data_IF_791614615100
#
_entry.id   IF_791614615100
#
_cell.length_a   1.000
_cell.length_b   1.000
_cell.length_c   1.000
_cell.angle_alpha   90.00
_cell.angle_beta   90.00
_cell.angle_gamma   90.00
#
_symmetry.space_group_name_H-M   'P 1'
#
loop_
_entity.id
_entity.type
_entity.pdbx_description
1 polymer ?
#
# COMPACT_ATOMS: atom_id res chain seq x y z
N UNK A 1 4.95 -8.86 15.54
CA UNK A 1 3.80 -8.27 14.90
C UNK A 1 4.01 -6.80 14.25
N UNK A 2 4.31 -6.09 15.54
CA UNK A 2 4.68 -4.30 15.50
C UNK A 2 5.59 -4.07 14.43
N UNK A 3 7.11 -5.04 15.44
CA UNK A 3 8.56 -4.56 14.94
C UNK A 3 8.27 -4.83 13.09
N UNK A 4 7.29 -6.07 12.50
CA UNK A 4 6.95 -5.91 11.19
C UNK A 4 6.67 -4.99 10.04
N UNK A 5 5.96 -3.71 10.79
CA UNK A 5 5.41 -2.88 10.67
C UNK A 5 6.50 -1.01 9.65
N UNK A 6 7.49 -2.16 8.71
CA UNK A 6 8.13 -1.21 8.39
C UNK A 6 8.49 -0.92 6.79
N UNK A 7 8.70 -0.10 5.75
CA UNK A 7 8.07 -0.02 4.73
C UNK A 7 8.57 -0.94 3.75
N UNK A 8 8.13 -1.73 2.52
CA UNK A 8 8.58 -2.71 1.87
C UNK A 8 10.12 -2.38 1.50
N UNK A 9 10.79 -3.85 1.28
CA UNK A 9 12.18 -3.82 0.15
C UNK A 9 12.17 -2.59 -0.59
N UNK A 10 11.21 -2.85 -1.58
CA UNK A 10 10.97 -1.63 -3.14
C UNK A 10 11.04 0.18 -2.41
N UNK A 11 10.50 0.48 -1.52
CA UNK A 11 10.96 1.30 -0.85
C UNK A 11 11.87 2.04 -0.33
N UNK A 12 12.82 0.92 0.37
CA UNK A 12 13.74 1.17 1.14
C UNK A 12 15.13 2.17 1.26
N UNK A 13 14.90 2.34 -0.30
CA UNK A 13 15.87 3.96 -1.14
C UNK A 13 15.15 5.12 -1.06
N UNK A 14 13.91 4.87 -0.74
CA UNK A 14 12.77 6.19 -1.12
C UNK A 14 13.10 7.06 -0.10
N UNK A 15 13.32 8.24 -0.59
CA UNK A 15 13.84 9.33 0.06
C UNK A 15 12.96 11.02 -0.81
N UNK A 16 12.62 11.71 0.00
CA UNK A 16 11.91 13.56 -0.63
C UNK A 16 13.01 13.24 -1.82
N UNK A 17 13.67 13.51 -1.74
CA UNK A 17 15.26 13.73 -3.05
C UNK A 17 15.23 12.81 -4.13
N UNK A 18 14.67 11.83 -4.14
CA UNK A 18 14.20 10.89 -5.09
C UNK A 18 13.24 10.70 -5.61
N UNK A 19 12.07 11.46 -5.02
CA UNK A 19 10.90 11.98 -5.56
C UNK A 19 11.43 12.89 -6.43
N UNK A 20 11.34 12.64 -8.29
CA UNK A 20 11.22 13.48 -9.38
C UNK A 20 9.57 13.95 -9.46
N UNK A 21 9.95 15.55 -9.17
CA UNK A 21 8.11 15.96 -9.79
C UNK A 21 8.33 16.06 -10.68
N UNK A 22 7.04 15.95 -12.05
CA UNK A 22 6.86 16.29 -12.84
C UNK A 22 6.59 17.89 -12.79
N UNK A 23 7.32 18.92 -13.76
CA UNK A 23 7.02 20.20 -13.74
C UNK A 23 5.49 20.57 -14.54
N UNK A 24 4.94 20.09 -14.79
CA UNK A 24 3.68 20.05 -15.48
C UNK A 24 2.70 19.72 -14.70
N UNK A 25 2.99 19.47 -13.12
CA UNK A 25 2.65 18.89 -11.69
C UNK A 25 2.79 19.44 -10.88
N UNK A 26 2.67 21.29 -10.40
CA UNK A 26 3.32 22.00 -9.25
C UNK A 26 2.71 21.17 -7.82
N UNK A 27 1.85 20.63 -7.52
CA UNK A 27 1.19 19.84 -6.76
C UNK A 27 1.97 18.90 -6.09
N UNK A 28 3.00 18.12 -7.35
CA UNK A 28 4.04 17.55 -6.98
C UNK A 28 5.21 17.74 -6.07
N UNK A 29 5.96 18.83 -6.25
CA UNK A 29 6.68 19.65 -5.88
C UNK A 29 6.59 20.02 -4.41
N UNK A 30 5.13 20.81 -4.35
CA UNK A 30 4.51 21.14 -3.02
C UNK A 30 4.35 20.23 -2.04
N UNK A 31 3.46 19.24 -2.96
CA UNK A 31 3.59 17.65 -1.74
C UNK A 31 5.18 17.47 -1.14
N UNK A 32 5.85 17.30 -1.69
CA UNK A 32 7.61 17.19 -1.11
C UNK A 32 7.97 18.31 -0.14
N UNK A 33 7.56 19.61 -0.44
CA UNK A 33 8.07 20.70 0.65
C UNK A 33 7.12 20.47 1.77
N UNK A 34 5.61 19.94 1.17
CA UNK A 34 5.07 19.76 3.01
C UNK A 34 5.18 18.73 3.80
N UNK A 35 5.67 17.42 2.93
CA UNK A 35 6.30 16.44 3.38
C UNK A 35 7.40 16.60 4.42
N UNK A 36 8.15 17.49 4.05
CA UNK A 36 9.38 17.95 4.40
C UNK A 36 9.43 18.64 5.66
N UNK A 37 8.05 19.59 5.71
CA UNK A 37 8.10 20.50 6.85
C UNK A 37 7.33 19.59 7.81
N UNK A 38 6.25 18.60 7.47
CA UNK A 38 5.44 17.83 8.23
C UNK A 38 6.66 16.77 9.28
N UNK A 39 7.74 16.09 8.05
CA UNK A 39 8.73 15.21 9.24
C UNK A 39 9.62 15.89 9.63
N UNK A 40 10.13 17.08 9.63
CA UNK A 40 10.64 18.07 10.70
C UNK A 40 9.56 18.35 11.80
N UNK A 41 8.66 18.56 11.74
CA UNK A 41 7.94 18.42 12.60
C UNK A 41 7.32 17.78 13.51
N UNK A 42 7.86 16.13 13.58
CA UNK A 42 7.44 15.12 14.17
C UNK A 42 9.17 15.60 15.31
N UNK A 43 8.71 15.45 16.66
CA UNK A 43 9.47 16.29 17.57
C UNK A 43 10.47 14.47 18.03
N UNK A 44 11.57 15.24 17.82
CA UNK A 44 12.15 14.21 18.69
C UNK A 44 12.67 13.73 19.95
N UNK A 45 12.48 12.55 20.47
CA UNK A 45 12.32 12.14 21.82
C UNK A 45 12.61 12.99 23.13
N UNK A 46 12.46 12.69 24.05
CA UNK A 46 12.89 13.29 25.88
C UNK A 46 12.79 14.51 26.11
N UNK A 47 12.60 15.84 25.59
CA UNK A 47 12.50 17.27 26.04
C UNK A 47 11.23 17.32 26.04
N UNK A 48 10.19 16.81 25.32
CA UNK A 48 8.89 17.02 25.00
C UNK A 48 8.35 16.13 26.47
N UNK A 49 8.79 15.00 26.96
CA UNK A 49 8.77 13.92 28.48
C UNK A 49 8.99 15.20 29.64
N UNK A 50 9.45 15.86 29.69
CA UNK A 50 9.80 16.89 30.30
C UNK A 50 8.90 17.88 30.66
N UNK A 51 8.72 18.58 29.38
CA UNK A 51 7.65 19.86 29.95
C UNK A 51 6.46 19.08 29.83
N UNK A 52 5.99 17.99 29.83
CA UNK A 52 4.37 17.19 30.42
C UNK A 52 4.13 17.01 31.77
N UNK A 53 5.54 16.96 32.52
CA UNK A 53 5.53 16.79 33.95
C UNK A 53 6.07 18.14 34.44
N UNK A 54 5.68 19.67 33.82
CA UNK A 54 5.58 20.88 34.49
C UNK A 54 4.06 21.44 34.15
N UNK A 55 2.70 20.42 33.81
CA UNK A 55 1.81 20.91 34.11
C UNK A 55 1.02 22.12 33.34
N UNK A 56 1.49 22.19 32.19
CA UNK A 56 0.92 22.99 30.85
C UNK A 56 0.60 22.19 29.64
N UNK A 57 -0.88 22.23 29.61
CA UNK A 57 -1.67 21.39 28.94
C UNK A 57 -1.26 22.17 27.62
N UNK A 58 -0.80 21.57 26.11
CA UNK A 58 -0.47 22.16 25.25
C UNK A 58 -2.38 22.85 24.25
N UNK A 59 -2.02 23.96 24.13
CA UNK A 59 -3.03 25.02 23.57
C UNK A 59 -3.61 24.03 22.56
N UNK A 60 -4.66 23.09 22.14
CA UNK A 60 -5.31 22.50 21.24
C UNK A 60 -4.79 23.29 20.05
N UNK A 61 -4.07 22.60 19.50
CA UNK A 61 -3.74 23.09 18.22
C UNK A 61 -5.13 22.99 17.14
N UNK A 62 -5.78 24.02 16.49
CA UNK A 62 -6.67 23.80 15.80
C UNK A 62 -5.88 23.37 14.25
N UNK A 63 -4.74 22.91 14.52
CA UNK A 63 -4.25 22.16 12.89
C UNK A 63 -4.42 20.67 13.16
N UNK A 64 -4.54 19.80 12.26
CA UNK A 64 -4.71 18.16 12.05
C UNK A 64 -2.97 17.90 12.30
N UNK A 65 -3.02 17.18 13.01
CA UNK A 65 -1.55 16.45 13.20
C UNK A 65 -1.49 15.34 12.03
N UNK A 66 -2.11 14.80 11.05
CA UNK A 66 -1.96 14.05 10.03
C UNK A 66 -1.62 14.90 8.88
N UNK A 67 -1.14 13.66 8.08
CA UNK A 67 -0.89 14.48 6.64
C UNK A 67 -1.57 13.24 5.69
N UNK A 68 -2.73 13.39 4.38
CA UNK A 68 -3.83 12.59 3.75
C UNK A 68 -2.60 12.78 1.76
N UNK A 69 -2.04 11.94 1.80
CA UNK A 69 -1.72 11.65 0.41
C UNK A 69 -2.88 11.48 -0.48
N UNK A 70 -3.89 12.33 -1.51
CA UNK A 70 -4.67 11.87 -2.10
C UNK A 70 -4.17 12.15 -3.81
N UNK A 71 -4.69 11.28 -4.50
CA UNK A 71 -4.05 11.31 -6.38
C UNK A 71 -4.24 10.49 -6.77
N UNK A 72 -4.06 10.39 -8.02
CA UNK A 72 -4.42 9.38 -8.78
C UNK A 72 -3.37 7.93 -8.91
N UNK A 73 -3.96 7.08 -9.66
CA UNK A 73 -2.93 5.82 -9.17
C UNK A 73 -1.42 6.13 -10.48
N UNK A 74 -0.15 5.53 -9.98
CA UNK A 74 1.22 5.91 -10.19
C UNK A 74 2.19 7.20 -9.62
N UNK A 75 1.13 8.10 -9.25
CA UNK A 75 2.10 9.31 -9.39
C UNK A 75 2.54 8.90 -7.95
N UNK A 76 2.95 8.09 -7.35
CA UNK A 76 4.25 8.04 -5.99
C UNK A 76 4.03 8.08 -4.78
N UNK A 77 2.63 7.96 -4.32
CA UNK A 77 2.25 8.31 -3.27
C UNK A 77 2.89 7.41 -2.24
N UNK A 78 3.35 6.26 -2.51
CA UNK A 78 3.79 5.04 -1.61
C UNK A 78 5.11 5.53 -1.59
N UNK A 79 5.53 5.46 -2.50
CA UNK A 79 7.02 6.19 -2.49
C UNK A 79 7.24 7.64 -1.70
N UNK A 80 6.40 8.72 -2.06
CA UNK A 80 6.66 9.90 -0.86
C UNK A 80 5.91 9.63 1.17
N UNK A 81 4.85 8.01 1.00
CA UNK A 81 4.77 8.19 2.11
C UNK A 81 6.20 7.63 3.01
N UNK A 82 6.74 6.45 1.76
CA UNK A 82 8.16 5.79 2.27
C UNK A 82 9.05 7.09 3.00
N UNK A 83 9.15 7.51 1.92
CA UNK A 83 10.30 8.69 1.69
C UNK A 83 10.25 9.66 3.43
N UNK A 84 8.85 10.00 3.61
CA UNK A 84 8.40 10.47 5.00
C UNK A 84 9.10 9.72 6.24
N UNK A 85 8.71 8.21 6.32
CA UNK A 85 9.07 7.63 7.55
C UNK A 85 10.85 7.78 7.49
N UNK A 86 11.65 7.75 5.96
CA UNK A 86 12.66 7.65 6.56
C UNK A 86 13.23 9.07 6.42
N UNK A 87 12.73 10.11 6.48
CA UNK A 87 12.65 11.52 6.78
C UNK A 87 12.67 12.47 8.46
N UNK A 88 11.69 11.44 8.93
CA UNK A 88 11.31 11.18 10.01
C UNK A 88 12.20 11.30 11.61
N UNK A 89 12.51 12.34 12.02
CA UNK A 89 13.76 12.53 12.87
C UNK A 89 13.03 11.31 14.41
N UNK A 90 13.16 9.92 14.21
CA UNK A 90 12.56 9.29 15.21
C UNK A 90 13.65 7.82 14.70
N UNK A 91 13.99 6.72 15.74
CA UNK A 91 14.38 5.40 15.06
C UNK A 91 13.36 4.60 14.63
N UNK A 92 13.52 3.90 13.93
CA UNK A 92 12.77 2.92 13.44
C UNK A 92 11.85 2.00 13.93
N UNK A 93 12.40 2.18 15.70
CA UNK A 93 11.22 0.88 16.19
C UNK A 93 10.42 2.17 16.84
N UNK A 94 10.62 3.58 16.31
CA UNK A 94 9.71 4.42 17.34
C UNK A 94 8.39 5.27 16.01
N UNK A 95 8.87 4.15 14.84
CA UNK A 95 8.51 4.57 13.50
C UNK A 95 7.03 3.04 13.00
N UNK A 96 6.15 3.60 12.73
CA UNK A 96 5.51 1.94 12.15
C UNK A 96 4.72 2.65 10.43
N UNK A 97 5.12 1.61 9.47
CA UNK A 97 4.72 1.64 8.25
C UNK A 97 3.85 0.00 8.06
N UNK A 98 2.86 0.63 7.35
CA UNK A 98 1.86 -0.65 7.14
C UNK A 98 0.46 -0.16 6.15
N UNK A 99 -0.02 -1.40 5.50
CA UNK A 99 -1.33 -1.40 4.86
C UNK A 99 -2.14 -1.14 5.75
N UNK A 100 -3.38 -0.57 5.30
CA UNK A 100 -4.68 -0.53 5.74
C UNK A 100 -4.87 -1.50 6.74
N UNK A 101 -5.09 -2.83 5.48
CA UNK A 101 -5.21 -4.08 5.68
C UNK A 101 -4.16 -4.68 7.13
N UNK A 102 -2.94 -4.39 6.86
CA UNK A 102 -2.44 -5.10 8.36
C UNK A 102 -2.59 -4.02 9.42
N UNK A 103 -2.96 -3.13 9.51
CA UNK A 103 -3.68 -2.40 10.86
C UNK A 103 -4.61 -2.58 11.53
N UNK A 104 -5.87 -2.97 10.36
CA UNK A 104 -6.95 -3.85 10.61
C UNK A 104 -6.76 -4.78 11.15
N UNK A 105 -6.13 -6.08 10.76
CA UNK A 105 -5.48 -7.19 11.24
C UNK A 105 -4.78 -7.31 12.31
N UNK A 106 -3.71 -6.39 12.48
CA UNK A 106 -3.20 -6.13 13.73
C UNK A 106 -4.39 -6.21 15.05
N UNK A 107 -4.71 -5.19 14.66
CA UNK A 107 -5.95 -5.00 15.81
C UNK A 107 -6.95 -6.28 15.83
N UNK A 108 -7.21 -6.83 14.84
CA UNK A 108 -7.98 -8.21 15.05
C UNK A 108 -6.87 -9.15 16.45
N UNK A 109 -5.69 -9.12 15.28
CA UNK A 109 -4.83 -10.49 16.29
C UNK A 109 -4.68 -10.31 17.75
N UNK A 110 -4.41 -8.78 18.09
CA UNK A 110 -3.87 -8.61 19.18
C UNK A 110 -4.88 -8.02 20.29
N UNK A 111 -5.96 -7.65 19.52
CA UNK A 111 -7.50 -6.66 20.14
C UNK A 111 -6.91 -5.57 20.42
N UNK A 112 -8.18 -4.69 19.96
CA UNK A 112 -7.70 -3.07 20.18
C UNK A 112 -6.69 -2.39 21.04
N UNK A 113 -7.20 -2.69 22.56
CA UNK A 113 -6.87 -2.35 23.40
C UNK A 113 -5.05 -2.17 23.48
N UNK A 114 -4.57 -3.64 22.60
CA UNK A 114 -2.87 -3.90 22.96
C UNK A 114 -2.48 -3.27 21.69
N UNK A 115 -3.71 -3.29 20.91
CA UNK A 115 -2.63 -2.22 19.40
C UNK A 115 -2.59 -0.83 19.72
N UNK A 116 -3.68 -0.01 20.37
CA UNK A 116 -3.78 1.07 20.65
C UNK A 116 -2.03 1.42 21.75
N UNK A 117 -2.12 0.21 23.21
CA UNK A 117 -0.99 0.61 24.16
C UNK A 117 0.50 0.39 22.88
N UNK A 118 0.96 -0.65 21.80
CA UNK A 118 1.69 -0.81 21.26
C UNK A 118 1.92 0.05 20.32
N UNK A 119 1.26 0.70 19.66
CA UNK A 119 1.54 1.98 18.46
C UNK A 119 1.45 3.31 18.57
N UNK A 120 0.96 3.44 20.55
CA UNK A 120 0.85 4.67 21.09
C UNK A 120 2.07 4.78 21.48
N UNK A 121 3.29 4.23 21.60
CA UNK A 121 4.65 4.14 21.33
C UNK A 121 5.78 4.70 20.41
N UNK A 122 4.86 4.65 19.11
CA UNK A 122 5.45 5.05 17.78
C UNK A 122 5.46 7.16 17.60
N UNK A 123 6.12 7.09 17.15
CA UNK A 123 6.22 9.07 16.81
C UNK A 123 4.87 9.40 15.89
N UNK A 124 5.33 8.48 14.78
CA UNK A 124 4.77 8.48 13.38
C UNK A 124 4.46 6.61 12.91
N UNK A 125 2.97 6.95 12.38
CA UNK A 125 2.26 6.10 12.02
C UNK A 125 1.96 6.01 10.12
N UNK A 126 2.64 5.59 9.27
CA UNK A 126 2.38 5.70 8.02
C UNK A 126 1.50 4.37 7.41
N UNK A 127 0.11 4.62 6.93
CA UNK A 127 -0.71 4.47 6.48
C UNK A 127 -0.79 4.04 4.81
N UNK A 128 -0.30 3.21 4.56
CA UNK A 128 -1.17 2.90 2.86
C UNK A 128 -1.91 2.53 2.56
N UNK A 129 -2.22 2.64 1.19
CA UNK A 129 -3.69 1.74 0.71
C UNK A 129 -4.80 2.37 1.51
N UNK A 130 -5.24 3.87 2.17
CA UNK A 130 -6.15 3.86 3.51
C UNK A 130 -7.07 4.05 2.29
N UNK A 131 -8.48 2.73 2.46
CA UNK A 131 -9.47 2.54 1.77
C UNK A 131 -10.42 1.96 2.67
N UNK A 132 -11.69 2.44 2.91
CA UNK A 132 -13.08 1.97 3.50
C UNK A 132 -13.98 0.78 2.44
N UNK A 133 -13.91 -0.41 3.00
CA UNK A 133 -14.37 -1.00 2.22
C UNK A 133 -15.79 -2.04 3.14
N UNK A 134 -15.40 -1.95 4.32
CA UNK A 134 -16.24 -2.55 5.58
C UNK A 134 -16.94 -0.91 6.43
N UNK A 135 -18.12 -1.38 6.94
CA UNK A 135 -18.77 -0.45 8.10
C UNK A 135 -17.70 -1.09 9.15
N UNK A 136 -16.99 -2.32 9.88
CA UNK A 136 -16.59 -2.14 10.80
C UNK A 136 -15.28 -1.82 10.65
N UNK A 137 -14.48 -1.91 9.75
CA UNK A 137 -13.44 -1.18 9.96
C UNK A 137 -13.19 0.39 9.88
N UNK A 138 -14.40 0.70 9.35
CA UNK A 138 -14.91 2.11 9.51
C UNK A 138 -14.62 2.72 10.87
N UNK A 139 -15.32 1.91 11.97
CA UNK A 139 -15.55 2.36 13.62
C UNK A 139 -14.23 2.18 13.79
N UNK A 140 -13.61 0.87 13.55
CA UNK A 140 -12.28 0.43 14.32
C UNK A 140 -11.10 1.14 14.21
N UNK A 141 -10.91 1.68 12.93
CA UNK A 141 -9.65 2.83 12.31
C UNK A 141 -10.28 4.03 12.99
N UNK A 142 -11.12 4.84 12.79
CA UNK A 142 -12.08 6.00 13.71
C UNK A 142 -11.29 5.99 14.97
N UNK A 143 -11.97 5.04 15.59
CA UNK A 143 -11.51 5.43 16.94
C UNK A 143 -10.11 4.63 17.63
N UNK A 144 -9.51 4.58 16.79
CA UNK A 144 -7.86 3.88 16.93
C UNK A 144 -6.73 4.81 16.39
N UNK A 145 -7.26 5.78 14.94
CA UNK A 145 -6.64 6.84 14.71
C UNK A 145 -6.37 8.31 16.32
N UNK A 146 -7.85 8.14 16.49
CA UNK A 146 -8.21 8.87 17.99
C UNK A 146 -7.49 8.50 18.53
N UNK A 147 -7.45 7.49 19.46
CA UNK A 147 -6.55 7.27 20.38
C UNK A 147 -4.81 7.79 20.22
N UNK A 148 -4.79 7.18 18.93
CA UNK A 148 -3.58 7.12 18.67
C UNK A 148 -3.14 8.96 18.76
N UNK A 149 -3.84 9.89 18.12
CA UNK A 149 -3.61 11.44 17.46
C UNK A 149 -3.78 12.00 19.07
N UNK A 150 -5.02 11.22 20.17
CA UNK A 150 -4.47 11.81 21.39
C UNK A 150 -3.26 11.55 22.45
N UNK A 151 -2.85 10.40 21.92
CA UNK A 151 -1.52 10.08 21.90
C UNK A 151 -0.30 10.97 21.44
N UNK A 152 -0.33 11.48 20.95
CA UNK A 152 0.82 12.79 19.98
C UNK A 152 1.18 11.84 19.21
N UNK A 153 0.87 10.17 18.47
CA UNK A 153 1.62 9.84 17.23
C UNK A 153 1.33 10.80 15.94
N UNK A 154 2.14 10.89 15.01
CA UNK A 154 1.84 11.91 13.86
C UNK A 154 1.19 10.57 12.90
N UNK A 155 -0.10 11.28 12.28
CA UNK A 155 -0.54 10.44 11.04
C UNK A 155 -0.12 10.30 9.81
N UNK A 156 0.06 9.98 8.77
CA UNK A 156 0.50 9.77 7.06
C UNK A 156 -0.17 8.78 6.39
N UNK A 157 -1.40 9.30 5.74
CA UNK A 157 -1.77 8.33 5.23
C UNK A 157 -1.86 8.05 3.35
N UNK A 158 -2.13 6.69 2.51
CA UNK A 158 -2.52 7.65 1.05
C UNK A 158 -3.48 7.14 1.01
N UNK A 159 -4.07 7.61 -0.01
CA UNK A 159 -5.34 7.24 -0.70
C UNK A 159 -5.41 7.42 -2.52
N UNK A 160 -6.29 6.75 -3.25
CA UNK A 160 -6.67 7.15 -4.10
C UNK A 160 -8.79 7.78 -4.21
N UNK A 161 -8.59 7.77 -2.59
CA UNK A 161 -10.06 8.28 -2.45
C UNK A 161 -10.06 9.48 -1.41
N UNK A 162 -10.68 10.65 -1.56
CA UNK A 162 -10.51 11.63 -0.66
C UNK A 162 -10.88 11.55 0.82
N UNK A 163 -10.43 12.29 1.49
CA UNK A 163 -10.97 11.72 3.32
C UNK A 163 -12.32 11.47 3.65
N UNK A 164 -12.79 12.67 3.12
CA UNK A 164 -14.14 12.92 3.38
C UNK A 164 -15.45 11.92 1.74
N UNK A 165 -14.38 11.17 1.03
CA UNK A 165 -15.55 10.15 0.04
C UNK A 165 -15.14 8.75 0.47
N UNK A 166 -14.46 8.51 1.82
CA UNK A 166 -13.68 7.37 1.92
C UNK A 166 -15.53 6.47 2.15
N UNK A 167 -15.46 5.30 1.61
CA UNK A 167 -16.60 4.32 1.93
C UNK A 167 -17.38 4.57 0.53
N UNK A 168 -17.20 5.67 -0.10
CA UNK A 168 -18.21 6.21 -1.07
C UNK A 168 -18.68 4.70 -1.74
N UNK A 169 -19.97 4.63 -2.06
CA UNK A 169 -20.22 3.24 -3.31
C UNK A 169 -20.01 1.68 -3.02
N UNK A 170 -18.67 1.95 -1.69
CA UNK A 170 -19.13 0.16 -1.36
C UNK A 170 -19.39 0.07 0.12
N UNK A 171 -20.14 0.76 0.81
CA UNK A 171 -21.23 0.03 1.61
C UNK A 171 -22.07 1.84 1.69
N UNK A 172 -23.19 1.28 2.64
CA UNK A 172 -24.04 2.82 3.37
C UNK A 172 -23.25 3.60 4.11
N UNK A 173 -22.39 4.24 3.42
CA UNK A 173 -21.47 5.13 3.61
C UNK A 173 -22.27 6.20 4.44
N UNK A 174 -23.29 6.72 4.16
CA UNK A 174 -24.38 7.67 5.02
C UNK A 174 -24.16 6.87 6.36
N UNK A 175 -24.64 6.16 6.64
CA UNK A 175 -24.79 5.61 8.02
C UNK A 175 -23.51 5.76 8.75
N UNK A 176 -22.60 5.81 8.46
CA UNK A 176 -21.15 6.49 9.03
C UNK A 176 -20.14 7.46 8.80
N UNK A 177 -20.90 8.51 8.34
CA UNK A 177 -20.63 9.69 8.14
C UNK A 177 -19.94 10.91 9.31
N UNK A 178 -20.28 10.13 10.85
CA UNK A 178 -19.59 10.42 11.82
C UNK A 178 -18.16 10.21 11.77
N UNK A 179 -18.05 8.71 11.64
CA UNK A 179 -16.69 8.36 11.76
C UNK A 179 -15.89 8.60 10.49
N UNK A 180 -16.49 8.75 9.71
CA UNK A 180 -15.80 9.52 8.34
C UNK A 180 -15.07 10.54 8.21
N UNK A 181 -15.98 11.33 8.44
CA UNK A 181 -15.76 12.69 9.25
C UNK A 181 -14.53 13.17 10.59
N UNK A 182 -15.11 12.17 11.83
CA UNK A 182 -14.05 12.29 12.37
C UNK A 182 -12.78 11.98 12.16
N UNK A 183 -12.78 10.75 11.39
CA UNK A 183 -11.51 10.11 10.52
C UNK A 183 -10.81 11.35 10.00
N UNK A 184 -11.30 12.08 9.05
CA UNK A 184 -10.70 13.26 8.15
C UNK A 184 -10.58 14.18 8.68
N UNK A 185 -11.24 14.67 9.99
CA UNK A 185 -10.56 15.50 10.47
C UNK A 185 -9.49 15.63 11.24
N UNK A 186 -8.79 14.24 11.44
CA UNK A 186 -7.40 14.08 11.93
C UNK A 186 -6.50 14.03 11.12
N UNK A 187 -6.58 14.52 9.70
CA UNK A 187 -5.53 14.56 8.56
C UNK A 187 -5.62 16.13 7.98
N UNK A 188 -4.79 16.40 7.39
CA UNK A 188 -4.76 17.70 6.30
C UNK A 188 -4.55 17.18 5.13
N UNK A 189 -5.48 17.41 3.82
CA UNK A 189 -5.55 16.80 2.76
C UNK A 189 -3.93 17.00 1.77
N UNK A 190 -3.11 16.62 1.25
CA UNK A 190 -2.25 17.06 -0.13
C UNK A 190 -2.63 15.62 -1.09
N UNK A 191 -3.42 17.14 -2.11
CA UNK A 191 -3.12 16.02 -3.20
C UNK A 191 -2.57 16.04 -4.03
N UNK A 192 -1.94 15.28 -5.27
CA UNK A 192 -1.31 14.99 -5.57
C UNK A 192 -1.51 14.54 -6.88
N UNK A 193 -1.28 15.55 -8.07
CA UNK A 193 -2.20 15.48 -9.42
C UNK A 193 -0.83 14.69 -10.42
N UNK A 194 -1.28 14.11 -11.12
CA UNK A 194 -0.51 13.31 -12.17
C UNK A 194 -1.40 12.66 -13.36
N UNK A 195 -0.28 12.48 -14.42
CA UNK A 195 -1.64 11.49 -15.45
C UNK A 195 -1.97 10.47 -14.61
N UNK A 196 -3.36 9.76 -14.62
CA UNK A 196 -4.00 8.87 -14.25
C UNK A 196 -3.25 7.56 -15.26
N UNK A 197 -2.39 7.13 -14.70
CA UNK A 197 -1.39 5.75 -15.67
C UNK A 197 -2.56 4.67 -16.72
N UNK A 198 -3.93 5.10 -16.01
CA UNK A 198 -5.14 4.16 -16.10
C UNK A 198 -5.21 4.67 -17.63
N UNK A 199 -5.10 6.02 -18.17
CA UNK A 199 -5.58 6.33 -19.14
C UNK A 199 -4.64 5.90 -20.38
N UNK A 200 -3.20 5.47 -20.13
CA UNK A 200 -2.24 4.86 -21.01
C UNK A 200 -2.53 3.27 -21.36
N UNK A 201 -3.50 3.42 -21.70
CA UNK A 201 -3.58 1.74 -22.02
C UNK A 201 -3.00 0.92 -20.92
N UNK A 202 -3.40 -0.62 -20.69
CA UNK A 202 -2.91 -1.33 -20.02
C UNK A 202 -0.95 -1.91 -20.23
N UNK A 203 -0.06 -1.70 -19.46
CA UNK A 203 0.72 -2.03 -20.04
C UNK A 203 1.00 -3.41 -21.02
N UNK A 204 1.03 -3.62 -21.75
CA UNK A 204 0.99 -5.04 -22.80
C UNK A 204 1.90 -6.02 -21.83
N UNK A 205 1.36 -7.11 -21.40
CA UNK A 205 2.09 -7.88 -20.51
C UNK A 205 3.06 -8.89 -21.34
N UNK A 206 4.34 -8.91 -21.26
CA UNK A 206 5.19 -9.51 -22.35
C UNK A 206 4.19 -11.18 -22.64
N UNK A 207 4.48 -11.72 -23.34
CA UNK A 207 3.99 -12.92 -24.14
C UNK A 207 4.16 -14.46 -22.95
N UNK A 208 3.45 -14.94 -22.67
CA UNK A 208 3.52 -16.43 -21.86
C UNK A 208 4.74 -16.90 -22.04
N UNK A 209 5.78 -17.99 -21.47
CA UNK A 209 6.22 -19.01 -21.88
C UNK A 209 5.59 -20.25 -22.47
N UNK A 210 6.28 -21.14 -22.67
CA UNK A 210 5.62 -22.34 -23.19
C UNK A 210 5.71 -22.90 -21.77
N UNK A 211 4.88 -24.20 -21.30
CA UNK A 211 4.82 -25.12 -20.02
C UNK A 211 6.76 -25.45 -19.29
N UNK A 212 7.35 -26.49 -20.39
CA UNK A 212 8.27 -26.62 -20.41
C UNK A 212 9.33 -25.88 -20.04
N UNK A 213 9.26 -24.86 -20.64
CA UNK A 213 9.96 -23.45 -20.58
C UNK A 213 9.97 -22.82 -19.02
N UNK A 214 9.06 -22.82 -18.12
CA UNK A 214 8.52 -22.74 -17.13
C UNK A 214 9.07 -23.74 -15.83
N UNK A 215 8.70 -25.00 -16.43
CA UNK A 215 9.22 -25.73 -15.50
C UNK A 215 10.69 -26.09 -15.22
N UNK A 216 11.59 -25.88 -16.91
CA UNK A 216 13.00 -25.57 -16.59
C UNK A 216 13.61 -24.32 -16.45
N UNK A 217 12.91 -23.44 -15.92
CA UNK A 217 13.45 -22.37 -15.53
C UNK A 217 13.34 -22.31 -13.84
N UNK A 218 12.08 -22.74 -13.62
CA UNK A 218 11.85 -23.27 -12.43
C UNK A 218 13.07 -24.09 -11.59
N UNK A 219 13.06 -24.94 -12.27
CA UNK A 219 14.22 -26.31 -11.50
C UNK A 219 15.43 -25.79 -11.57
N UNK A 220 15.83 -24.64 -12.03
CA UNK A 220 17.12 -23.61 -12.46
C UNK A 220 17.54 -22.67 -11.14
N UNK A 221 16.44 -22.37 -10.50
CA UNK A 221 16.32 -20.99 -9.79
C UNK A 221 16.53 -21.15 -8.23
N UNK A 222 17.20 -21.23 -7.84
CA UNK A 222 17.33 -21.40 -6.33
C UNK A 222 16.60 -20.68 -5.40
N UNK A 223 15.54 -21.47 -4.46
CA UNK A 223 14.57 -20.48 -3.65
C UNK A 223 13.26 -20.15 -4.52
N UNK A 224 12.85 -20.84 -5.53
CA UNK A 224 12.17 -20.51 -6.39
C UNK A 224 10.52 -21.30 -6.48
N UNK A 225 9.32 -20.53 -6.17
CA UNK A 225 8.49 -21.74 -6.38
C UNK A 225 7.78 -21.78 -7.71
N UNK A 226 7.37 -23.22 -8.01
CA UNK A 226 6.33 -23.55 -9.23
C UNK A 226 5.34 -24.42 -9.21
N UNK A 227 4.39 -23.88 -9.50
CA UNK A 227 2.61 -23.78 -8.80
C UNK A 227 2.03 -23.69 -10.16
N UNK A 228 0.73 -24.94 -9.99
CA UNK A 228 0.04 -24.62 -11.46
C UNK A 228 -0.75 -23.47 -10.71
N UNK A 229 -1.68 -22.79 -11.66
CA UNK A 229 -2.16 -21.92 -11.33
C UNK A 229 -3.53 -21.39 -10.99
N UNK A 230 -4.20 -23.13 -11.19
CA UNK A 230 -5.59 -23.08 -10.66
C UNK A 230 -5.38 -23.81 -9.21
N UNK A 231 -4.32 -24.44 -9.23
CA UNK A 231 -4.11 -25.10 -7.64
C UNK A 231 -3.51 -23.73 -6.60
N UNK A 232 -2.88 -23.10 -7.03
CA UNK A 232 -2.76 -22.13 -6.10
C UNK A 232 -4.06 -20.98 -5.72
N UNK A 233 -5.04 -20.44 -7.10
CA UNK A 233 -6.36 -20.23 -6.46
C UNK A 233 -6.72 -21.22 -5.32
N UNK A 234 -6.56 -21.94 -5.82
CA UNK A 234 -8.06 -23.01 -4.55
C UNK A 234 -7.01 -23.05 -3.39
N UNK A 235 -5.53 -22.65 -3.65
CA UNK A 235 -4.80 -23.04 -1.73
C UNK A 235 -4.74 -21.29 -1.52
N UNK A 236 -5.02 -20.28 -1.72
CA UNK A 236 -5.32 -18.60 -2.04
C UNK A 236 -6.44 -18.71 -1.02
N UNK A 237 -7.26 -19.51 -1.78
CA UNK A 237 -9.24 -19.42 -0.71
C UNK A 237 -9.23 -20.15 0.52
N UNK A 238 -7.98 -21.45 0.79
CA UNK A 238 -8.06 -21.85 2.17
C UNK A 238 -6.99 -21.09 2.92
N UNK A 239 -6.43 -20.01 2.55
CA UNK A 239 -5.53 -19.84 3.40
C UNK A 239 -6.15 -17.41 3.54
N UNK A 240 -6.35 -16.82 4.85
CA UNK A 240 -6.29 -15.68 5.13
C UNK A 240 -5.56 -14.50 4.26
N UNK A 241 -6.05 -13.90 3.97
CA UNK A 241 -5.37 -13.01 2.95
C UNK A 241 -4.17 -11.79 4.08
N UNK A 242 -4.19 -12.26 4.72
CA UNK A 242 -3.35 -11.21 6.08
C UNK A 242 -2.12 -12.43 6.20
N UNK A 243 -2.35 -13.71 5.72
CA UNK A 243 -1.00 -14.46 5.88
C UNK A 243 0.12 -14.68 4.26
N UNK A 244 -0.46 -14.37 3.54
CA UNK A 244 0.00 -14.14 2.24
C UNK A 244 1.55 -13.39 2.27
N UNK A 245 1.87 -12.68 3.14
CA UNK A 245 2.92 -12.19 3.52
C UNK A 245 4.19 -13.39 3.78
N UNK A 246 3.66 -14.69 4.70
CA UNK A 246 4.28 -15.63 4.79
C UNK A 246 4.62 -16.44 3.55
N UNK A 247 3.56 -16.68 2.82
CA UNK A 247 3.89 -17.57 1.67
C UNK A 247 5.29 -16.65 0.34
N UNK A 248 4.89 -15.81 0.61
CA UNK A 248 6.25 -14.98 -0.15
C UNK A 248 7.48 -14.94 0.62
N UNK A 249 7.93 -15.43 1.57
CA UNK A 249 8.67 -15.24 2.62
C UNK A 249 9.99 -16.11 1.85
N UNK A 250 11.26 -15.69 1.67
CA UNK A 250 12.31 -16.49 1.41
C UNK A 250 12.43 -17.06 -0.43
N UNK A 251 11.26 -16.55 -1.06
CA UNK A 251 10.92 -16.64 -2.22
C UNK A 251 11.86 -16.03 -3.09
N UNK A 252 12.63 -16.52 -4.18
CA UNK A 252 13.57 -15.76 -5.53
C UNK A 252 12.81 -15.44 -6.71
N UNK A 253 11.68 -16.18 -6.27
CA UNK A 253 10.97 -16.36 -8.24
C UNK A 253 10.00 -17.33 -8.28
N UNK A 254 8.95 -16.58 -8.78
CA UNK A 254 7.81 -17.25 -8.73
C UNK A 254 7.53 -17.72 -10.18
N UNK A 255 7.33 -18.96 -10.29
CA UNK A 255 7.07 -19.84 -11.69
C UNK A 255 5.46 -20.49 -11.80
N UNK A 256 4.57 -19.66 -12.42
CA UNK A 256 3.30 -20.32 -12.76
C UNK A 256 3.03 -21.24 -14.23
N UNK A 257 2.78 -22.31 -14.24
CA UNK A 257 1.91 -23.14 -15.03
C UNK A 257 0.73 -22.82 -15.17
N UNK A 258 -0.30 -22.77 -16.61
CA UNK A 258 -1.59 -22.87 -16.67
C UNK A 258 -2.00 -21.64 -16.35
N UNK A 259 -1.52 -20.82 -16.65
CA UNK A 259 -2.31 -19.39 -16.26
C UNK A 259 -3.77 -19.06 -17.00
N UNK A 260 -4.91 -18.80 -16.76
CA UNK A 260 -6.54 -18.31 -17.12
C UNK A 260 -6.83 -17.24 -16.70
N UNK A 261 -8.10 -17.09 -17.23
CA UNK A 261 -8.84 -15.98 -16.86
C UNK A 261 -9.75 -16.49 -15.30
N UNK A 262 -9.73 -15.31 -14.72
CA UNK A 262 -10.64 -15.62 -13.51
C UNK A 262 -11.95 -14.84 -13.96
N UNK A 263 -12.81 -15.55 -13.44
CA UNK A 263 -14.41 -15.53 -13.45
C UNK A 263 -14.78 -14.99 -12.00
N UNK A 264 -14.11 -15.97 -11.09
CA UNK A 264 -14.71 -15.34 -9.36
C UNK A 264 -13.89 -13.88 -8.92
N UNK A 265 -14.87 -13.43 -8.33
CA UNK A 265 -14.76 -11.85 -7.81
C UNK A 265 -13.65 -12.36 -6.59
N UNK A 266 -14.14 -13.05 -5.97
CA UNK A 266 -13.55 -13.39 -4.21
C UNK A 266 -12.25 -13.88 -4.47
N UNK A 267 -11.79 -15.04 -5.80
CA UNK A 267 -10.50 -15.14 -6.09
C UNK A 267 -10.01 -14.20 -6.70
N UNK A 268 -10.25 -13.69 -7.74
CA UNK A 268 -9.51 -12.27 -7.97
C UNK A 268 -9.42 -11.41 -6.92
N UNK A 269 -10.04 -11.19 -6.12
CA UNK A 269 -9.43 -10.27 -5.29
C UNK A 269 -8.68 -10.77 -4.66
N UNK A 270 -8.23 -12.15 -3.83
CA UNK A 270 -7.32 -12.93 -3.24
C UNK A 270 -5.98 -12.84 -4.22
N UNK A 271 -6.28 -13.32 -5.64
CA UNK A 271 -4.78 -13.06 -6.25
C UNK A 271 -4.45 -11.50 -6.33
N UNK A 272 -5.31 -10.17 -6.21
CA UNK A 272 -5.06 -9.20 -6.23
C UNK A 272 -4.37 -9.06 -4.90
N UNK A 273 -4.15 -9.25 -4.06
CA UNK A 273 -3.39 -9.19 -2.78
C UNK A 273 -1.84 -9.95 -2.71
N UNK A 274 -2.07 -11.41 -3.24
CA UNK A 274 -0.73 -12.38 -3.53
C UNK A 274 0.04 -11.09 -4.75
N UNK A 275 -0.52 -10.83 -5.86
CA UNK A 275 0.41 -9.89 -6.55
C UNK A 275 0.92 -8.54 -6.21
N UNK A 276 -0.02 -8.08 -4.72
CA UNK A 276 0.79 -6.93 -4.24
C UNK A 276 1.56 -7.44 -3.05
N UNK A 277 1.58 -8.34 -2.73
CA UNK A 277 2.49 -8.83 -1.49
C UNK A 277 4.34 -9.36 -2.86
N UNK A 278 3.77 -9.61 -3.69
CA UNK A 278 5.16 -10.17 -4.54
C UNK A 278 5.69 -8.90 -4.60
N UNK A 279 4.72 -7.47 -5.53
CA UNK A 279 5.28 -6.52 -6.00
C UNK A 279 6.51 -6.01 -4.74
N UNK A 280 5.65 -5.86 -3.89
CA UNK A 280 6.37 -5.22 -2.61
C UNK A 280 7.62 -5.66 -2.32
N UNK A 281 7.89 -7.30 -2.34
CA UNK A 281 9.01 -7.76 -2.16
C UNK A 281 10.10 -7.82 -3.77
N UNK A 282 9.45 -7.47 -4.69
CA UNK A 282 10.19 -7.22 -5.94
C UNK A 282 10.61 -9.35 -6.27
N UNK A 283 9.34 -10.12 -6.12
CA UNK A 283 9.43 -11.22 -6.68
C UNK A 283 9.21 -11.50 -7.74
N UNK A 284 10.16 -11.52 -9.24
CA UNK A 284 9.88 -11.68 -10.43
C UNK A 284 9.07 -12.77 -10.28
N UNK A 285 8.18 -13.05 -11.54
CA UNK A 285 7.47 -13.91 -12.07
C UNK A 285 7.08 -14.20 -13.46
N UNK A 286 7.34 -15.59 -13.56
CA UNK A 286 7.39 -16.09 -15.20
C UNK A 286 6.28 -17.52 -15.02
N UNK A 287 5.50 -17.12 -16.09
CA UNK A 287 4.46 -17.75 -16.28
C UNK A 287 4.01 -18.38 -17.83
N UNK A 288 3.20 -19.23 -17.50
CA UNK A 288 2.96 -19.99 -19.18
C UNK A 288 1.04 -20.02 -18.99
N UNK A 289 0.34 -19.88 -20.15
CA UNK A 289 -0.77 -19.86 -20.34
C UNK A 289 -1.33 -18.76 -20.89
N UNK A 290 -2.06 -17.65 -20.52
CA UNK A 290 -2.29 -16.64 -21.17
C UNK A 290 -1.51 -15.24 -20.35
N UNK A 291 -1.54 -14.42 -21.09
CA UNK A 291 -0.89 -12.71 -20.25
C UNK A 291 -1.79 -12.40 -19.86
N UNK A 292 -0.78 -11.72 -18.55
CA UNK A 292 -1.82 -10.82 -17.24
C UNK A 292 -2.56 -9.87 -17.96
N UNK A 293 -2.61 -9.17 -18.73
CA UNK A 293 -3.55 -8.38 -19.14
C UNK A 293 -5.04 -8.84 -19.97
N UNK A 294 -5.24 -9.94 -19.46
CA UNK A 294 -6.02 -11.10 -20.16
C UNK A 294 -6.78 -11.64 -18.72
N UNK A 295 -5.65 -11.39 -17.60
CA UNK A 295 -6.75 -12.16 -16.32
C UNK A 295 -7.88 -12.13 -15.85
N UNK A 296 -8.58 -10.93 -15.99
CA UNK A 296 -9.40 -10.55 -15.55
C UNK A 296 -10.49 -10.20 -16.77
N UNK A 297 -12.37 -10.44 -16.23
CA UNK A 297 -13.05 -10.54 -17.74
C UNK A 297 -13.52 -9.10 -17.34
N UNK A 298 -13.83 -8.77 -18.92
CA UNK A 298 -14.28 -6.92 -19.50
C UNK A 298 -14.96 -7.14 -17.93
N UNK A 299 -16.06 -7.45 -17.55
CA UNK A 299 -17.16 -7.34 -16.52
C UNK A 299 -16.58 -6.80 -14.98
N UNK A 300 -15.88 -7.42 -14.61
CA UNK A 300 -14.57 -7.02 -13.51
C UNK A 300 -14.05 -5.96 -13.87
N UNK A 301 -13.22 -5.87 -14.92
CA UNK A 301 -12.46 -4.13 -15.01
C UNK A 301 -13.40 -3.78 -15.60
N UNK A 302 -14.99 -3.23 -15.32
CA UNK A 302 -15.58 -2.49 -15.06
C UNK A 302 -16.22 -2.28 -13.94
N UNK A 303 -16.58 -2.96 -13.28
CA UNK A 303 -17.18 -3.48 -11.75
C UNK A 303 -16.13 -2.12 -10.73
N UNK A 304 -16.84 -2.28 -9.41
CA UNK A 304 -16.55 -1.63 -8.57
C UNK A 304 -14.98 -1.85 -7.90
N UNK A 305 -14.48 -2.99 -8.06
CA UNK A 305 -13.40 -3.22 -7.75
C UNK A 305 -12.69 -2.72 -9.03
N UNK A 306 -12.96 -2.64 -9.99
CA UNK A 306 -11.68 -2.21 -11.12
C UNK A 306 -11.25 -1.88 -10.86
N UNK A 307 -10.06 -1.29 -10.09
CA UNK A 307 -9.06 -0.07 -9.58
C UNK A 307 -8.04 -1.50 -8.95
N UNK A 308 -8.68 -2.23 -8.27
CA UNK A 308 -7.86 -3.19 -7.52
C UNK A 308 -6.95 -4.15 -8.80
N UNK A 309 -8.03 -4.36 -9.54
CA UNK A 309 -7.57 -5.38 -11.03
C UNK A 309 -6.97 -4.76 -11.96
N UNK A 310 -6.56 -3.58 -12.58
CA UNK A 310 -5.71 -2.95 -13.04
C UNK A 310 -4.38 -2.49 -12.43
N UNK A 311 -4.60 -2.34 -11.00
CA UNK A 311 -3.17 -2.47 -10.26
C UNK A 311 -2.62 -3.70 -10.69
N UNK A 312 -3.28 -4.94 -9.88
CA UNK A 312 -2.72 -6.16 -9.86
C UNK A 312 -2.05 -6.60 -11.93
N UNK A 313 -2.93 -6.05 -12.57
CA UNK A 313 -2.16 -6.47 -13.86
C UNK A 313 -0.81 -5.72 -13.92
N UNK A 314 -1.15 -4.14 -13.40
CA UNK A 314 0.37 -3.56 -13.68
C UNK A 314 1.47 -3.87 -12.96
N UNK A 315 1.30 -4.71 -11.98
CA UNK A 315 2.32 -5.01 -10.77
C UNK A 315 2.89 -6.34 -11.50
N UNK A 316 1.86 -7.23 -11.85
CA UNK A 316 2.15 -8.51 -12.44
C UNK A 316 2.76 -8.93 -14.07
N UNK A 317 2.45 -7.43 -14.54
CA UNK A 317 2.63 -7.63 -16.24
C UNK A 317 4.61 -6.86 -15.77
N UNK A 318 4.59 -6.09 -14.56
CA UNK A 318 6.23 -5.29 -14.33
C UNK A 318 7.05 -6.49 -13.76
N UNK A 319 6.41 -7.85 -13.20
CA UNK A 319 7.16 -8.42 -12.67
C UNK A 319 7.95 -9.47 -13.57
N UNK A 320 6.89 -9.30 -14.45
CA UNK A 320 7.08 -10.82 -15.60
C UNK A 320 8.18 -10.16 -16.43
N UNK A 321 8.31 -8.70 -16.77
CA UNK A 321 9.18 -8.24 -17.64
C UNK A 321 10.10 -8.08 -16.82
N UNK A 322 10.57 -8.29 -15.57
CA UNK A 322 11.71 -8.26 -14.63
C UNK A 322 12.30 -10.19 -14.28
N UNK A 323 11.22 -10.94 -14.21
CA UNK A 323 11.73 -12.29 -14.39
C UNK A 323 11.73 -12.71 -16.42
N UNK A 324 12.02 -12.22 -17.14
CA UNK A 324 11.90 -12.01 -18.55
C UNK A 324 13.63 -11.76 -18.92
N UNK A 325 14.44 -10.86 -18.04
CA UNK A 325 15.48 -10.75 -17.88
C UNK A 325 15.69 -8.99 -18.20
N UNK A 326 14.37 -8.07 -18.71
CA UNK A 326 14.16 -6.98 -19.17
C UNK A 326 14.21 -6.19 -17.45
N UNK A 327 15.47 -5.28 -17.94
CA UNK A 327 15.62 -3.95 -17.06
C UNK A 327 14.62 -3.29 -16.63
N UNK A 328 14.33 -3.11 -15.67
CA UNK A 328 13.35 -2.47 -14.87
C UNK A 328 13.21 -1.22 -15.90
N UNK A 329 11.94 -0.43 -16.52
CA UNK A 329 11.80 0.51 -17.07
C UNK A 329 12.14 1.71 -16.21
N UNK A 330 13.59 2.55 -16.40
CA UNK A 330 13.84 3.84 -16.16
C UNK A 330 12.93 4.43 -15.95
N UNK A 331 12.45 5.54 -15.02
CA UNK A 331 11.76 6.41 -14.52
C UNK A 331 11.80 7.72 -15.72
N UNK A 332 12.82 7.14 -16.59
CA UNK A 332 12.95 8.56 -17.60
C UNK A 332 12.64 7.86 -18.89
N UNK A 333 12.49 6.45 -19.38
CA UNK A 333 12.22 5.95 -20.43
C UNK A 333 10.66 5.93 -20.71
N UNK A 334 9.86 6.52 -20.04
CA UNK A 334 8.72 6.88 -20.55
C UNK A 334 8.19 7.97 -21.70
N UNK A 335 8.42 7.55 -23.29
CA UNK A 335 8.33 8.43 -24.20
C UNK A 335 6.85 9.17 -23.91
N UNK A 336 7.71 10.73 -23.98
CA UNK A 336 6.58 11.71 -23.69
C UNK A 336 5.49 11.62 -24.65
#
# INVERSE_FOLDING_TARGET
MVAGLVPPPRFRAARLETYVPDPAQPSQAEAVAQLGRFAGGIRGGTADRRRRLFGRKPARSAEPRGIYLDGGYGVGKTHLLAALWHAAPAAAEEKAFGTFVELTNLAGALGFQQTVAALSRHRLLCIDEFELDDPGDTVLVSSLLGRLAEAGVALAATSNTLPGRLGEGRFAAADFLREIQGLAAHFRPLRIDGEDYRHRGLPTAPPPRSPDEVIRAAHRTEGASLDDFPALLEHLAAVHPSRYGALTEGLSAVFLTGVRPISDQSTALRLVVLADRLYDREIPVTASGIPFDRLFSAEMLRGGYRKKYFRAISRLTALTREGQGGQPPNPGDIPS
#
